data_IF_930702941887
#
_entry.id   IF_930702941887
#
_cell.length_a   1.000
_cell.length_b   1.000
_cell.length_c   1.000
_cell.angle_alpha   90.00
_cell.angle_beta   90.00
_cell.angle_gamma   90.00
#
_symmetry.space_group_name_H-M   'P 1'
#
loop_
_entity.id
_entity.type
_entity.pdbx_description
1 polymer ?
#
# COMPACT_ATOMS: atom_id res chain seq x y z
N UNK A 1 -72.04 -56.53 -39.89
CA UNK A 1 -70.60 -55.73 -40.32
C UNK A 1 -70.66 -54.21 -40.86
N UNK A 2 -71.67 -53.79 -41.75
CA UNK A 2 -72.00 -52.03 -41.91
C UNK A 2 -71.90 -51.20 -40.86
N UNK A 3 -72.09 -51.84 -39.59
CA UNK A 3 -72.61 -50.87 -38.29
C UNK A 3 -71.58 -50.89 -37.44
N UNK A 4 -70.63 -51.69 -37.67
CA UNK A 4 -69.00 -51.72 -37.17
C UNK A 4 -68.13 -50.93 -38.21
N UNK A 5 -68.22 -50.91 -39.11
CA UNK A 5 -67.47 -50.29 -40.25
C UNK A 5 -67.87 -48.49 -40.50
N UNK A 6 -69.32 -48.08 -40.04
CA UNK A 6 -69.43 -46.86 -40.17
C UNK A 6 -68.81 -46.44 -38.50
N UNK A 7 -68.89 -47.28 -37.49
CA UNK A 7 -68.38 -46.89 -35.95
C UNK A 7 -66.47 -46.51 -35.76
N UNK A 8 -66.30 -47.77 -36.83
CA UNK A 8 -64.99 -47.45 -37.10
C UNK A 8 -64.37 -46.36 -37.62
N UNK A 9 -64.95 -45.91 -38.72
CA UNK A 9 -65.03 -44.71 -39.91
C UNK A 9 -65.42 -43.87 -38.55
N UNK A 10 -66.11 -43.15 -38.04
CA UNK A 10 -66.35 -42.13 -36.92
C UNK A 10 -64.98 -42.48 -35.79
N UNK A 11 -64.75 -43.24 -35.55
CA UNK A 11 -63.38 -43.46 -34.06
C UNK A 11 -62.42 -43.33 -34.40
N UNK A 12 -61.76 -44.15 -35.52
CA UNK A 12 -60.31 -43.73 -36.11
C UNK A 12 -59.96 -42.14 -36.04
N UNK A 13 -61.08 -41.07 -36.42
CA UNK A 13 -60.29 -39.54 -36.68
C UNK A 13 -60.05 -39.33 -35.11
N UNK A 14 -60.98 -39.76 -34.55
CA UNK A 14 -61.30 -39.09 -33.07
C UNK A 14 -59.90 -39.71 -32.01
N UNK A 15 -59.59 -40.53 -32.57
CA UNK A 15 -58.15 -41.34 -32.33
C UNK A 15 -56.68 -40.71 -32.44
N UNK A 16 -56.77 -40.34 -34.07
CA UNK A 16 -55.97 -39.79 -34.21
C UNK A 16 -55.75 -38.50 -33.27
N UNK A 17 -56.80 -37.64 -33.31
CA UNK A 17 -56.90 -36.38 -32.88
C UNK A 17 -56.55 -35.84 -31.32
N UNK A 18 -57.09 -37.10 -30.75
CA UNK A 18 -56.87 -37.23 -29.45
C UNK A 18 -54.95 -37.90 -29.18
N UNK A 19 -54.61 -38.38 -29.52
CA UNK A 19 -53.00 -38.67 -29.48
C UNK A 19 -52.42 -37.71 -30.35
N UNK A 20 -53.15 -36.96 -31.26
CA UNK A 20 -52.44 -35.51 -31.57
C UNK A 20 -52.23 -34.72 -30.36
N UNK A 21 -53.35 -34.46 -29.73
CA UNK A 21 -53.47 -33.67 -28.86
C UNK A 21 -52.77 -33.68 -27.57
N UNK A 22 -52.71 -35.15 -27.13
CA UNK A 22 -51.66 -36.04 -26.14
C UNK A 22 -50.08 -35.67 -26.50
N UNK A 23 -49.58 -35.46 -28.10
CA UNK A 23 -48.75 -34.98 -27.84
C UNK A 23 -48.53 -33.15 -27.85
N UNK A 24 -49.01 -32.77 -27.87
CA UNK A 24 -49.14 -31.12 -27.69
C UNK A 24 -49.09 -30.78 -26.35
N UNK A 25 -49.76 -31.50 -25.90
CA UNK A 25 -50.21 -31.67 -24.12
C UNK A 25 -48.65 -31.52 -23.44
N UNK A 26 -47.65 -32.72 -23.80
CA UNK A 26 -46.17 -32.83 -23.74
C UNK A 26 -45.34 -32.55 -23.57
N UNK A 27 -45.32 -31.46 -25.06
CA UNK A 27 -44.41 -30.31 -25.41
C UNK A 27 -44.53 -29.45 -24.64
N UNK A 28 -45.93 -28.86 -24.51
CA UNK A 28 -46.28 -27.43 -23.72
C UNK A 28 -45.88 -27.93 -21.86
N UNK A 29 -46.11 -29.56 -21.25
CA UNK A 29 -45.50 -29.66 -20.16
C UNK A 29 -44.06 -29.40 -20.25
N UNK A 30 -43.24 -29.65 -21.22
CA UNK A 30 -42.10 -29.54 -21.36
C UNK A 30 -41.58 -27.71 -21.49
N UNK A 31 -42.22 -27.26 -22.24
CA UNK A 31 -41.91 -25.76 -22.23
C UNK A 31 -42.05 -25.23 -21.03
N UNK A 32 -42.99 -25.61 -20.50
CA UNK A 32 -43.32 -25.03 -18.74
C UNK A 32 -42.53 -25.27 -17.86
N UNK A 33 -41.61 -26.76 -17.76
CA UNK A 33 -40.55 -26.91 -16.75
C UNK A 33 -39.31 -25.44 -17.27
N UNK A 34 -39.10 -25.54 -18.44
CA UNK A 34 -38.27 -24.66 -19.00
C UNK A 34 -38.28 -23.19 -19.06
N UNK A 35 -39.66 -22.52 -19.37
CA UNK A 35 -40.43 -21.73 -18.48
C UNK A 35 -39.68 -20.89 -16.94
N UNK A 36 -40.16 -22.45 -16.50
CA UNK A 36 -39.77 -22.59 -14.61
C UNK A 36 -38.25 -22.07 -14.28
N UNK A 37 -37.40 -22.78 -15.09
CA UNK A 37 -35.77 -22.78 -14.82
C UNK A 37 -35.57 -21.74 -15.46
N UNK A 38 -35.85 -20.62 -15.92
CA UNK A 38 -35.57 -19.64 -16.62
C UNK A 38 -35.78 -18.26 -15.67
N UNK A 39 -37.21 -18.99 -14.74
CA UNK A 39 -37.67 -17.78 -13.97
C UNK A 39 -36.79 -17.98 -12.67
N UNK A 40 -36.19 -18.98 -12.53
CA UNK A 40 -34.94 -18.86 -11.36
C UNK A 40 -33.83 -18.66 -11.68
N UNK A 41 -33.42 -18.28 -12.56
CA UNK A 41 -32.33 -18.03 -13.29
C UNK A 41 -32.37 -16.63 -13.49
N UNK A 42 -33.44 -15.69 -13.56
CA UNK A 42 -33.91 -14.58 -13.62
C UNK A 42 -33.99 -13.84 -12.32
N UNK A 43 -34.25 -14.76 -11.40
CA UNK A 43 -34.82 -13.93 -9.96
C UNK A 43 -33.04 -14.58 -9.54
N UNK A 44 -32.20 -15.17 -9.63
CA UNK A 44 -30.70 -15.11 -9.10
C UNK A 44 -30.34 -13.97 -9.71
N UNK A 45 -30.54 -13.44 -10.75
CA UNK A 45 -30.15 -12.68 -11.69
C UNK A 45 -30.04 -10.69 -11.02
N UNK A 46 -31.57 -11.02 -10.91
CA UNK A 46 -31.96 -9.94 -10.00
C UNK A 46 -31.04 -9.54 -8.08
N UNK A 47 -31.61 -10.78 -8.00
CA UNK A 47 -30.40 -10.41 -6.16
C UNK A 47 -28.98 -10.24 -6.68
N UNK A 48 -28.22 -10.71 -7.06
CA UNK A 48 -26.74 -10.86 -7.82
C UNK A 48 -26.85 -9.25 -8.56
N UNK A 49 -27.30 -8.64 -9.40
CA UNK A 49 -27.47 -7.07 -10.07
C UNK A 49 -27.55 -6.13 -8.50
N UNK A 50 -28.66 -6.64 -7.67
CA UNK A 50 -28.50 -5.82 -5.94
C UNK A 50 -27.58 -5.89 -5.06
N UNK A 51 -26.79 -6.86 -5.31
CA UNK A 51 -25.43 -7.13 -4.44
C UNK A 51 -24.44 -6.31 -5.17
N UNK A 52 -24.70 -6.43 -6.11
CA UNK A 52 -23.38 -5.69 -7.29
C UNK A 52 -23.37 -4.33 -7.11
N UNK A 53 -25.10 -3.85 -7.01
CA UNK A 53 -24.98 -2.34 -6.74
C UNK A 53 -24.77 -1.48 -5.19
N UNK A 54 -24.96 -2.86 -4.56
CA UNK A 54 -24.82 -2.09 -2.90
C UNK A 54 -22.83 -2.52 -3.04
N UNK A 55 -22.51 -3.17 -3.33
CA UNK A 55 -20.80 -3.26 -2.89
C UNK A 55 -20.32 -2.02 -4.09
N UNK A 56 -21.02 -1.72 -5.37
CA UNK A 56 -20.58 -0.20 -5.76
C UNK A 56 -20.46 0.63 -5.05
N UNK A 57 -21.77 0.67 -4.02
CA UNK A 57 -22.00 2.13 -3.38
C UNK A 57 -20.65 1.72 -2.32
N UNK A 58 -21.02 0.84 -1.38
CA UNK A 58 -19.71 0.74 -0.43
C UNK A 58 -18.28 1.01 -1.06
N UNK A 59 -17.93 0.51 -2.10
CA UNK A 59 -16.55 0.89 -2.54
C UNK A 59 -16.51 2.56 -2.68
N UNK A 60 -17.17 3.01 -3.41
CA UNK A 60 -17.09 4.46 -3.84
C UNK A 60 -17.09 5.09 -2.38
N UNK A 61 -17.84 4.88 -1.61
CA UNK A 61 -17.49 5.41 -0.08
C UNK A 61 -16.18 5.15 0.67
N UNK A 62 -15.97 4.09 0.90
CA UNK A 62 -14.95 3.61 0.95
C UNK A 62 -13.33 4.52 0.44
N UNK A 63 -13.40 4.52 -0.89
CA UNK A 63 -12.84 5.35 -1.92
C UNK A 63 -12.34 7.07 -1.31
N UNK A 64 -13.53 7.49 -0.85
CA UNK A 64 -13.54 8.99 -0.61
C UNK A 64 -12.88 8.88 0.42
N UNK A 65 -13.35 7.82 1.76
CA UNK A 65 -13.00 7.98 2.80
C UNK A 65 -11.28 7.45 3.07
N UNK A 66 -11.19 6.97 2.21
CA UNK A 66 -9.62 6.74 1.89
C UNK A 66 -8.74 7.83 1.56
N UNK A 67 -9.67 8.94 0.29
CA UNK A 67 -9.05 10.08 -0.34
C UNK A 67 -9.03 11.37 0.56
N UNK A 68 -9.87 11.04 1.86
CA UNK A 68 -10.19 12.05 2.95
C UNK A 68 -8.72 11.91 3.96
N UNK A 69 -8.44 10.53 4.04
CA UNK A 69 -7.54 10.27 5.17
C UNK A 69 -6.31 10.25 4.60
N UNK A 70 -6.30 10.08 3.41
CA UNK A 70 -4.97 10.60 2.41
C UNK A 70 -4.98 11.87 2.83
N UNK A 71 -5.12 12.46 2.17
CA UNK A 71 -4.91 13.99 2.38
C UNK A 71 -5.06 14.69 3.68
N UNK A 72 -5.41 14.26 4.54
CA UNK A 72 -5.69 14.58 6.23
C UNK A 72 -4.17 14.00 6.78
N UNK A 73 -3.85 12.81 6.20
CA UNK A 73 -2.61 12.47 6.73
C UNK A 73 -0.87 13.21 6.53
N UNK A 74 -1.40 13.37 4.85
CA UNK A 74 -0.54 14.29 4.18
C UNK A 74 -0.44 15.51 4.85
N UNK A 75 -1.21 16.02 5.10
CA UNK A 75 -1.30 17.52 6.11
C UNK A 75 -0.86 17.56 6.87
N UNK A 76 -1.32 16.73 7.85
CA UNK A 76 -0.47 16.33 9.05
C UNK A 76 0.69 16.13 9.84
N UNK A 77 1.04 15.44 8.14
CA UNK A 77 2.63 15.27 8.08
C UNK A 77 3.63 16.31 7.91
N UNK A 78 3.12 16.98 6.66
CA UNK A 78 3.68 18.32 6.33
C UNK A 78 3.36 19.18 7.76
N UNK A 79 3.08 19.50 8.52
CA UNK A 79 2.77 20.07 9.66
C UNK A 79 3.33 20.27 10.66
N UNK A 80 3.84 18.28 11.33
CA UNK A 80 5.00 17.91 12.09
C UNK A 80 6.13 18.15 11.07
N UNK A 81 6.52 18.39 9.97
CA UNK A 81 8.08 18.20 9.55
C UNK A 81 8.04 20.16 9.55
N UNK A 82 7.00 20.60 9.31
CA UNK A 82 7.17 22.09 9.55
C UNK A 82 7.27 21.91 11.61
N UNK A 83 6.79 22.11 11.70
CA UNK A 83 7.06 21.91 13.61
C UNK A 83 8.59 21.75 14.00
N UNK A 84 8.90 20.87 13.77
CA UNK A 84 10.73 20.23 13.74
C UNK A 84 11.49 21.13 13.33
N UNK A 85 10.91 22.25 12.42
CA UNK A 85 11.62 23.34 11.58
C UNK A 85 12.63 23.11 10.51
N UNK A 86 12.34 24.65 9.59
CA UNK A 86 12.91 24.71 8.40
C UNK A 86 14.44 23.78 8.03
N UNK A 87 15.33 24.33 9.33
CA UNK A 87 16.76 23.66 9.15
C UNK A 87 16.79 23.13 10.35
N UNK A 88 17.31 21.84 10.02
CA UNK A 88 17.74 20.67 10.61
C UNK A 88 19.51 20.62 10.87
N UNK A 89 20.12 20.07 11.72
CA UNK A 89 21.61 19.82 12.07
C UNK A 89 22.03 18.66 12.46
N UNK A 90 22.11 17.36 12.17
CA UNK A 90 22.62 16.18 12.70
C UNK A 90 24.10 16.14 12.48
N UNK A 91 24.31 15.76 13.72
CA UNK A 91 25.97 15.46 14.46
C UNK A 91 25.62 13.97 14.04
N UNK A 92 27.06 12.81 13.31
CA UNK A 92 27.42 11.87 12.81
C UNK A 92 28.61 11.86 13.11
N UNK A 93 29.29 10.48 14.39
CA UNK A 93 30.19 10.08 14.32
C UNK A 93 30.81 8.99 13.68
N UNK A 94 31.32 8.86 12.85
CA UNK A 94 31.50 7.54 12.12
C UNK A 94 32.36 7.24 13.37
N UNK A 95 32.45 5.41 12.92
CA UNK A 95 33.55 4.46 13.62
C UNK A 95 34.42 4.94 13.04
N UNK A 96 35.71 4.63 14.66
CA UNK A 96 37.44 4.35 14.18
C UNK A 96 38.03 3.43 12.90
N UNK A 97 38.69 4.37 12.30
CA UNK A 97 39.15 3.21 10.93
C UNK A 97 40.38 2.26 11.54
N UNK A 98 39.86 1.11 10.93
CA UNK A 98 41.15 0.24 11.40
C UNK A 98 42.70 0.41 11.93
N UNK A 99 43.25 1.76 11.09
CA UNK A 99 44.64 2.01 11.44
C UNK A 99 44.54 3.59 13.06
N UNK A 100 43.18 3.51 13.27
CA UNK A 100 43.04 4.16 14.48
C UNK A 100 43.23 3.26 15.93
N UNK A 101 42.49 2.42 15.71
CA UNK A 101 42.54 1.11 16.55
C UNK A 101 43.70 0.44 16.59
N UNK A 102 44.35 0.17 15.55
CA UNK A 102 45.92 0.27 15.53
C UNK A 102 47.04 0.38 16.58
N UNK A 103 46.57 2.34 16.53
CA UNK A 103 47.03 2.99 17.32
C UNK A 103 46.43 3.19 18.69
N UNK A 104 45.00 3.11 19.04
CA UNK A 104 44.96 3.23 20.56
C UNK A 104 44.43 4.08 20.60
N UNK A 105 43.90 4.90 19.48
CA UNK A 105 43.37 6.34 19.53
C UNK A 105 41.83 6.16 20.35
N UNK A 106 41.78 7.43 21.16
CA UNK A 106 40.84 7.67 22.04
C UNK A 106 39.54 8.42 21.27
N UNK A 107 38.60 7.75 21.66
CA UNK A 107 37.84 9.03 21.38
C UNK A 107 37.32 10.39 21.91
N UNK A 108 37.18 11.58 21.50
CA UNK A 108 37.37 13.10 22.26
C UNK A 108 35.81 13.09 22.66
N UNK A 109 34.99 12.76 22.05
CA UNK A 109 33.04 12.28 21.70
C UNK A 109 32.39 11.77 22.93
N UNK A 110 32.22 12.50 23.70
CA UNK A 110 31.04 12.07 25.02
C UNK A 110 29.38 12.02 24.65
N UNK A 111 29.00 11.17 24.02
CA UNK A 111 27.31 11.18 23.59
C UNK A 111 26.92 11.36 25.80
N UNK A 112 25.79 11.90 25.30
CA UNK A 112 24.94 12.22 27.24
C UNK A 112 23.56 11.70 26.50
N UNK A 113 23.28 12.36 25.14
CA UNK A 113 21.68 11.53 24.98
C UNK A 113 21.93 11.61 23.12
N UNK A 114 20.94 11.53 22.58
CA UNK A 114 20.58 11.54 21.22
C UNK A 114 20.69 12.94 20.63
N UNK A 115 20.56 14.23 21.46
CA UNK A 115 20.50 15.55 21.06
C UNK A 115 22.03 16.44 21.18
N UNK A 116 22.37 15.54 22.25
CA UNK A 116 23.68 16.24 23.00
C UNK A 116 25.41 15.66 23.15
N UNK A 117 26.44 16.26 23.16
CA UNK A 117 27.73 16.03 22.94
C UNK A 117 28.21 16.40 23.82
N UNK A 118 29.06 16.06 24.53
CA UNK A 118 30.51 16.86 25.08
C UNK A 118 31.59 16.52 24.03
N UNK A 119 32.70 17.54 23.94
CA UNK A 119 33.87 16.99 22.81
C UNK A 119 34.85 17.81 23.85
N UNK A 120 36.18 16.86 24.34
CA UNK A 120 36.68 17.06 25.46
C UNK A 120 38.48 17.04 24.33
N UNK A 121 38.53 18.79 24.20
CA UNK A 121 39.77 19.12 23.46
C UNK A 121 41.07 19.56 24.62
N UNK A 122 42.23 19.93 24.35
CA UNK A 122 43.21 20.02 24.69
C UNK A 122 43.11 21.66 25.29
N UNK A 123 41.61 22.14 24.65
CA UNK A 123 41.65 23.35 25.39
C UNK A 123 40.20 22.93 26.37
N UNK A 124 39.80 22.11 26.66
CA UNK A 124 38.84 22.07 27.63
C UNK A 124 38.04 21.41 26.96
N UNK A 125 36.59 21.45 27.61
CA UNK A 125 35.60 20.36 27.10
C UNK A 125 34.51 21.45 26.63
N UNK A 126 33.80 21.02 25.80
CA UNK A 126 32.60 21.98 24.82
C UNK A 126 31.13 21.02 25.01
N UNK A 127 30.39 21.89 25.14
CA UNK A 127 29.09 21.19 24.91
C UNK A 127 28.66 21.15 23.58
N UNK A 128 27.66 20.49 22.82
CA UNK A 128 26.89 20.94 21.60
C UNK A 128 25.78 20.45 21.46
N UNK A 129 24.74 20.72 21.44
CA UNK A 129 23.35 20.42 21.10
C UNK A 129 22.96 20.52 19.38
N UNK A 130 22.17 19.38 19.09
CA UNK A 130 22.00 19.33 17.69
C UNK A 130 20.59 18.63 17.27
N UNK A 131 19.83 18.58 16.79
CA UNK A 131 18.43 18.23 16.58
C UNK A 131 18.48 16.52 16.71
N UNK A 132 19.73 15.58 16.22
CA UNK A 132 19.76 14.24 16.49
C UNK A 132 21.34 14.57 16.55
N UNK A 133 21.61 12.99 17.01
CA UNK A 133 22.82 12.84 16.56
C UNK A 133 23.46 11.05 16.67
N UNK A 134 23.70 10.93 15.53
CA UNK A 134 24.22 9.61 14.95
C UNK A 134 25.23 9.37 15.87
N UNK A 135 26.02 8.28 16.61
CA UNK A 135 27.05 7.84 17.25
C UNK A 135 27.59 6.78 16.18
N UNK A 136 29.11 6.74 16.44
CA UNK A 136 29.50 5.44 15.90
C UNK A 136 28.96 3.94 15.32
N UNK A 137 27.81 3.49 16.35
CA UNK A 137 27.59 2.46 16.17
C UNK A 137 25.97 2.38 15.31
N UNK A 138 25.68 3.83 15.14
CA UNK A 138 24.44 4.07 13.78
C UNK A 138 24.95 3.97 12.51
N UNK A 139 23.96 3.36 12.15
CA UNK A 139 23.93 2.57 10.68
C UNK A 139 23.37 3.65 9.63
N UNK A 140 23.74 3.49 8.16
CA UNK A 140 23.35 3.98 6.80
C UNK A 140 21.85 4.13 7.07
N UNK A 141 21.23 3.07 7.54
CA UNK A 141 19.41 2.54 7.41
C UNK A 141 18.87 3.86 8.82
N UNK A 142 19.18 3.96 9.67
CA UNK A 142 19.07 4.89 11.17
C UNK A 142 19.34 6.63 10.32
N UNK A 143 20.14 6.38 9.37
CA UNK A 143 20.22 8.09 9.12
C UNK A 143 19.26 8.32 7.59
N UNK A 144 19.17 7.13 7.02
CA UNK A 144 18.16 7.56 5.69
C UNK A 144 17.05 7.76 6.44
N UNK A 145 16.82 6.70 7.47
CA UNK A 145 15.35 7.19 8.30
C UNK A 145 14.66 8.30 8.50
N UNK A 146 15.74 9.17 8.65
CA UNK A 146 15.60 10.93 9.14
C UNK A 146 15.32 11.51 7.71
N UNK A 147 16.16 11.02 6.98
CA UNK A 147 16.38 11.09 5.44
C UNK A 147 15.53 11.08 4.75
N UNK A 148 14.49 10.31 4.63
CA UNK A 148 12.96 9.31 4.04
C UNK A 148 11.81 10.54 4.33
N UNK A 149 12.00 11.18 5.24
CA UNK A 149 10.78 12.23 5.79
C UNK A 149 10.97 13.44 4.94
N UNK A 150 12.54 13.63 5.11
CA UNK A 150 12.53 14.91 4.05
C UNK A 150 12.07 14.19 2.28
N UNK A 151 12.89 13.53 1.85
CA UNK A 151 12.61 13.32 0.56
C UNK A 151 10.77 12.81 0.21
N UNK A 152 10.20 12.25 0.96
CA UNK A 152 8.89 12.20 1.11
C UNK A 152 8.06 13.94 1.04
N UNK A 153 8.62 15.06 1.61
CA UNK A 153 8.28 16.16 1.53
C UNK A 153 8.50 16.44 0.07
N UNK A 154 9.95 16.64 -0.28
CA UNK A 154 9.93 16.65 -1.82
C UNK A 154 8.83 15.95 -2.87
N UNK A 155 8.59 15.18 -2.34
CA UNK A 155 7.94 14.34 -3.29
C UNK A 155 6.18 14.60 -3.23
N UNK A 156 6.16 15.55 -2.20
CA UNK A 156 4.87 16.38 -2.03
C UNK A 156 5.00 17.53 -2.59
N UNK A 157 6.13 18.07 -3.15
CA UNK A 157 6.61 19.20 -3.70
C UNK A 157 7.52 20.42 -3.24
N UNK A 158 7.87 20.30 -2.40
CA UNK A 158 8.59 21.21 -1.46
C UNK A 158 9.62 20.77 -2.20
N UNK A 159 10.90 22.01 -1.88
CA UNK A 159 12.56 21.99 -1.94
C UNK A 159 13.09 21.38 -0.89
N UNK A 160 14.04 20.66 -0.99
CA UNK A 160 14.68 19.71 0.23
C UNK A 160 16.41 19.89 -0.51
N UNK A 161 17.21 20.65 0.55
CA UNK A 161 18.38 20.45 0.49
C UNK A 161 19.01 20.00 1.33
N UNK A 162 19.96 18.68 1.23
CA UNK A 162 21.04 18.15 2.33
C UNK A 162 22.06 18.05 2.03
N UNK A 163 23.58 18.75 2.56
CA UNK A 163 24.72 18.36 2.64
C UNK A 163 25.22 17.64 3.56
N UNK A 164 26.38 17.07 3.13
CA UNK A 164 27.05 16.98 4.46
C UNK A 164 28.32 17.62 4.54
N UNK A 165 28.33 18.47 5.91
CA UNK A 165 29.80 19.00 6.23
C UNK A 165 30.80 18.59 6.96
N UNK A 166 31.92 18.81 7.34
CA UNK A 166 32.81 18.28 8.12
C UNK A 166 34.44 17.87 7.36
N UNK A 167 35.38 17.81 8.08
CA UNK A 167 37.25 17.78 7.49
C UNK A 167 36.85 16.56 6.70
N UNK A 168 38.33 16.64 5.83
CA UNK A 168 38.54 15.05 4.96
C UNK A 168 38.17 14.33 5.93
N UNK A 169 38.18 13.08 5.75
CA UNK A 169 38.13 11.47 6.01
C UNK A 169 37.11 11.69 7.29
N UNK A 170 36.42 12.68 7.35
CA UNK A 170 34.77 12.50 8.63
C UNK A 170 34.00 11.65 8.09
N UNK A 171 33.81 11.28 6.95
CA UNK A 171 32.42 10.42 6.57
C UNK A 171 31.58 10.84 5.39
N UNK A 172 31.62 12.26 5.33
CA UNK A 172 30.66 13.21 4.04
C UNK A 172 30.56 11.98 2.65
N UNK A 173 31.64 11.92 2.55
CA UNK A 173 31.04 10.96 1.25
C UNK A 173 30.59 9.66 1.28
N UNK A 174 30.68 9.01 2.61
CA UNK A 174 29.86 7.65 2.95
C UNK A 174 28.55 7.72 3.50
N UNK A 175 28.31 9.37 3.91
CA UNK A 175 26.78 9.83 4.22
C UNK A 175 26.22 9.65 3.34
N UNK A 176 26.61 10.75 2.36
CA UNK A 176 25.94 10.77 0.64
C UNK A 176 26.00 9.51 0.17
N UNK A 177 26.72 9.08 -0.48
CA UNK A 177 27.00 8.42 -1.62
C UNK A 177 27.41 6.59 -0.75
N UNK A 178 27.99 6.13 0.02
CA UNK A 178 27.76 5.28 0.86
C UNK A 178 29.31 4.07 0.38
N UNK A 179 28.86 2.94 0.39
CA UNK A 179 29.74 2.05 -0.35
C UNK A 179 28.35 0.62 -1.04
N UNK A 180 28.87 0.04 -1.94
CA UNK A 180 28.28 -1.05 -2.37
C UNK A 180 27.40 -1.97 -1.06
N UNK A 181 27.98 -2.42 -0.65
CA UNK A 181 27.45 -3.09 0.72
C UNK A 181 26.44 -2.23 1.87
N UNK A 182 26.69 -0.88 2.09
CA UNK A 182 26.31 -0.17 2.54
C UNK A 182 25.81 1.20 1.87
N UNK A 183 24.81 1.44 0.72
CA UNK A 183 24.51 2.21 0.31
C UNK A 183 24.36 3.65 1.32
N UNK A 184 24.32 4.72 0.94
CA UNK A 184 24.56 6.27 1.43
C UNK A 184 22.80 6.80 0.97
N UNK A 185 22.54 8.31 1.18
CA UNK A 185 21.62 8.65 1.30
C UNK A 185 21.19 8.72 -0.46
N UNK A 186 22.10 9.40 -0.96
CA UNK A 186 22.00 9.53 -2.50
C UNK A 186 21.11 8.24 -3.54
N UNK A 187 22.02 6.85 -3.44
CA UNK A 187 21.73 5.56 -3.82
C UNK A 187 20.47 5.24 -3.86
N UNK A 188 19.26 5.55 -2.54
CA UNK A 188 18.46 4.79 -1.86
C UNK A 188 16.77 5.94 -2.57
#
# INVERSE_FOLDING_TARGET
EKLLEQKNNLIDPITKERDMLRGKIKDYNILLDEVMKLRKVNDNYNIMSKQLEEKTNEYIKLNENFKKEFNLRKKYKNDLEDLKGAIRVFARCRPFAQYEIEKQCQSVVQFKDETSMNLSTSRGERFFEFDNIFDMASTQDQVFEEAQRLVESFLDGFNVCIFAYGQTGSGKTFTMTGTPESPGLTPR
#
